data_IF_344623786851
#
_entry.id   IF_344623786851
#
_cell.length_a   1.000
_cell.length_b   1.000
_cell.length_c   1.000
_cell.angle_alpha   90.00
_cell.angle_beta   90.00
_cell.angle_gamma   90.00
#
_symmetry.space_group_name_H-M   'P 1'
#
loop_
_entity.id
_entity.type
_entity.pdbx_description
1 polymer ?
#
# COMPACT_ATOMS: atom_id res chain seq x y z
N UNK A 1 -27.52 -2.17 -4.17
CA UNK A 1 -26.34 -1.96 -5.51
C UNK A 1 -25.49 -2.84 -5.77
N UNK A 2 -25.76 -3.21 -7.33
CA UNK A 2 -25.09 -3.99 -7.80
C UNK A 2 -23.45 -3.88 -7.83
N UNK A 3 -22.70 -4.41 -7.36
CA UNK A 3 -21.23 -4.23 -7.00
C UNK A 3 -20.58 -3.98 -8.89
N UNK A 4 -19.95 -3.20 -9.44
CA UNK A 4 -19.54 -2.94 -10.54
C UNK A 4 -18.72 -4.23 -11.00
N UNK A 5 -18.52 -5.19 -12.23
CA UNK A 5 -18.55 -6.27 -12.24
C UNK A 5 -16.66 -5.70 -12.60
N UNK A 6 -15.55 -6.36 -11.97
CA UNK A 6 -14.23 -5.86 -12.21
C UNK A 6 -14.19 -7.08 -13.18
N UNK A 7 -13.39 -6.36 -14.12
CA UNK A 7 -12.81 -7.35 -15.72
C UNK A 7 -11.31 -7.64 -14.57
N UNK A 8 -10.90 -9.28 -14.94
CA UNK A 8 -9.43 -9.09 -14.57
C UNK A 8 -8.60 -8.85 -16.23
N UNK A 9 -7.76 -8.15 -16.32
CA UNK A 9 -7.06 -8.35 -17.09
C UNK A 9 -6.27 -9.41 -17.79
N UNK A 10 -5.79 -10.12 -16.64
CA UNK A 10 -5.12 -11.77 -17.21
C UNK A 10 -3.40 -10.83 -17.43
N UNK A 11 -3.52 -9.51 -16.66
CA UNK A 11 -1.87 -9.02 -16.88
C UNK A 11 -1.33 -9.73 -15.61
N UNK A 12 0.27 -9.91 -15.76
CA UNK A 12 0.74 -9.98 -14.56
C UNK A 12 2.28 -8.90 -14.89
N UNK A 13 2.31 -8.26 -13.65
CA UNK A 13 2.95 -6.95 -13.49
C UNK A 13 4.55 -7.84 -13.30
N UNK A 14 5.45 -7.47 -14.45
CA UNK A 14 6.83 -8.05 -14.15
C UNK A 14 7.87 -7.09 -13.50
N UNK A 15 8.30 -6.81 -12.71
CA UNK A 15 9.30 -5.86 -11.56
C UNK A 15 10.39 -5.66 -12.58
N UNK A 16 11.30 -6.67 -12.97
CA UNK A 16 12.16 -7.32 -13.21
C UNK A 16 12.23 -6.31 -14.62
N UNK A 17 11.50 -6.73 -15.79
CA UNK A 17 11.25 -6.32 -17.00
C UNK A 17 10.81 -5.45 -17.26
N UNK A 18 10.11 -4.70 -16.12
CA UNK A 18 8.90 -3.31 -16.11
C UNK A 18 8.15 -3.57 -17.23
N UNK A 19 7.60 -4.52 -17.38
CA UNK A 19 6.27 -4.83 -18.50
C UNK A 19 5.03 -5.64 -17.62
N UNK A 20 3.85 -5.02 -18.10
CA UNK A 20 2.53 -6.08 -17.83
C UNK A 20 2.94 -6.72 -19.21
N UNK A 21 2.66 -8.30 -18.73
CA UNK A 21 2.41 -9.22 -19.55
C UNK A 21 1.27 -8.44 -20.43
N UNK A 22 1.25 -9.03 -22.03
CA UNK A 22 -0.01 -8.92 -22.83
C UNK A 22 -1.43 -9.30 -21.91
N UNK A 23 -2.36 -8.78 -22.14
CA UNK A 23 -4.19 -9.43 -21.77
C UNK A 23 -4.20 -9.81 -22.98
N UNK A 24 -4.92 -10.62 -23.03
CA UNK A 24 -5.96 -11.25 -24.38
C UNK A 24 -6.23 -10.13 -25.43
N UNK A 25 -6.40 -9.78 -26.41
CA UNK A 25 -6.98 -8.82 -26.96
C UNK A 25 -8.41 -8.47 -27.07
N UNK A 26 -9.38 -9.96 -26.62
CA UNK A 26 -10.72 -10.35 -26.48
C UNK A 26 -10.60 -9.82 -24.86
N UNK A 27 -9.90 -9.75 -23.74
CA UNK A 27 -9.91 -8.75 -22.85
C UNK A 27 -9.96 -7.50 -22.75
N UNK A 28 -9.05 -6.93 -23.63
CA UNK A 28 -8.96 -5.79 -24.23
C UNK A 28 -10.16 -5.13 -24.99
N UNK A 29 -10.88 -5.79 -25.36
CA UNK A 29 -11.59 -5.32 -26.05
C UNK A 29 -13.11 -4.91 -25.39
N UNK A 30 -13.29 -6.35 -24.12
CA UNK A 30 -14.32 -5.62 -23.04
C UNK A 30 -14.20 -5.10 -22.11
N UNK A 31 -12.53 -4.78 -21.87
CA UNK A 31 -12.40 -3.72 -21.21
C UNK A 31 -12.90 -1.96 -21.90
N UNK A 32 -12.24 -2.01 -23.14
CA UNK A 32 -13.05 -1.05 -23.92
C UNK A 32 -14.41 -0.37 -23.90
N UNK A 33 -14.95 -1.75 -23.92
CA UNK A 33 -16.76 -1.29 -24.58
C UNK A 33 -17.03 -1.61 -23.41
N UNK A 34 -16.53 -1.84 -22.12
CA UNK A 34 -17.24 -1.54 -20.66
C UNK A 34 -17.03 -0.36 -20.51
N UNK A 35 -15.91 0.01 -20.88
CA UNK A 35 -15.89 1.74 -20.44
C UNK A 35 -16.09 2.56 -20.89
N UNK A 36 -16.84 2.31 -22.43
CA UNK A 36 -17.40 3.57 -23.23
C UNK A 36 -18.79 3.34 -22.89
N UNK A 37 -19.46 2.50 -21.97
CA UNK A 37 -21.11 2.24 -21.96
C UNK A 37 -20.98 2.20 -20.58
N UNK A 38 -19.94 3.30 -19.80
CA UNK A 38 -20.39 3.55 -18.38
C UNK A 38 -19.92 4.87 -18.00
N UNK A 39 -21.23 5.63 -17.74
CA UNK A 39 -20.39 6.94 -16.98
C UNK A 39 -19.33 7.19 -15.81
N UNK A 40 -19.75 5.93 -15.08
CA UNK A 40 -18.77 5.97 -13.90
C UNK A 40 -17.33 5.43 -14.41
N UNK A 41 -16.91 4.95 -16.03
CA UNK A 41 -16.08 3.96 -16.01
C UNK A 41 -15.50 2.33 -15.25
N UNK A 42 -14.96 2.12 -15.72
CA UNK A 42 -14.96 0.40 -15.76
C UNK A 42 -13.91 0.01 -14.79
N UNK A 43 -13.89 -1.13 -13.80
CA UNK A 43 -13.05 -1.19 -12.88
C UNK A 43 -12.28 -2.67 -13.74
N UNK A 44 -10.66 -2.57 -13.32
CA UNK A 44 -9.97 -3.76 -14.09
C UNK A 44 -8.85 -4.13 -13.02
N UNK A 45 -8.59 -5.25 -12.93
CA UNK A 45 -7.34 -6.31 -11.80
C UNK A 45 -6.52 -6.20 -12.79
N UNK A 46 -5.28 -6.22 -12.35
CA UNK A 46 -4.12 -6.49 -12.02
C UNK A 46 -3.15 -6.58 -11.28
N UNK A 47 -3.63 -8.33 -11.07
CA UNK A 47 -2.55 -8.81 -9.83
C UNK A 47 -3.41 -8.36 -8.09
N UNK A 48 -3.05 -8.22 -7.49
CA UNK A 48 -4.01 -7.18 -6.30
C UNK A 48 -4.49 -6.25 -6.09
N UNK A 49 -4.18 -5.37 -7.41
CA UNK A 49 -4.55 -4.56 -7.83
C UNK A 49 -5.42 -4.14 -8.46
N UNK A 50 -6.48 -2.55 -8.05
CA UNK A 50 -7.60 -2.32 -8.78
C UNK A 50 -7.64 -1.26 -9.52
N UNK A 51 -7.88 -0.91 -10.66
CA UNK A 51 -7.86 0.54 -11.66
C UNK A 51 -9.51 0.60 -12.17
N UNK A 52 -9.18 2.02 -12.05
CA UNK A 52 -10.31 2.69 -13.40
C UNK A 52 -10.13 2.78 -14.10
N UNK A 53 -10.99 2.57 -15.19
CA UNK A 53 -10.96 3.25 -16.67
C UNK A 53 -11.48 3.91 -16.58
N UNK A 54 -11.82 5.08 -17.41
CA UNK A 54 -13.12 6.14 -18.04
C UNK A 54 -12.53 6.69 -19.44
N UNK A 55 -13.63 7.01 -20.28
CA UNK A 55 -13.21 7.26 -21.67
C UNK A 55 -13.00 8.88 -21.22
N UNK A 56 -12.33 9.76 -21.56
CA UNK A 56 -12.21 11.39 -21.41
C UNK A 56 -11.33 11.53 -22.72
N UNK A 57 -11.90 12.66 -23.38
CA UNK A 57 -11.56 13.39 -24.66
C UNK A 57 -11.17 12.36 -25.79
N UNK A 58 -12.08 11.41 -25.69
CA UNK A 58 -11.94 9.99 -26.72
C UNK A 58 -10.54 9.17 -26.45
N UNK A 59 -10.11 9.07 -25.26
CA UNK A 59 -8.83 8.68 -25.06
C UNK A 59 -9.06 7.92 -23.68
N UNK A 60 -8.93 6.37 -23.25
CA UNK A 60 -8.91 5.73 -22.13
C UNK A 60 -8.14 6.30 -21.18
N UNK A 61 -8.35 6.91 -20.14
CA UNK A 61 -7.87 7.46 -18.96
C UNK A 61 -7.87 6.42 -17.87
N UNK A 62 -6.84 5.82 -16.97
CA UNK A 62 -6.53 4.60 -15.95
C UNK A 62 -6.22 5.36 -14.51
N UNK A 63 -6.66 5.12 -13.91
CA UNK A 63 -6.78 5.61 -12.38
C UNK A 63 -6.94 4.48 -10.97
N UNK A 64 -5.61 4.21 -10.86
CA UNK A 64 -5.54 3.15 -9.44
C UNK A 64 -6.63 3.40 -8.75
N UNK A 65 -7.66 2.95 -8.58
CA UNK A 65 -8.34 2.68 -7.08
C UNK A 65 -8.21 2.53 -6.19
N UNK A 66 -7.19 2.21 -5.17
CA UNK A 66 -6.23 2.24 -3.77
C UNK A 66 -7.13 3.52 -3.39
N UNK A 67 -7.49 3.06 -2.49
CA UNK A 67 -8.29 3.91 -1.31
C UNK A 67 -7.94 4.81 -0.63
N UNK A 68 -6.59 5.24 -1.08
CA UNK A 68 -6.11 6.29 -0.72
C UNK A 68 -5.44 7.35 -1.69
N UNK A 69 -6.44 8.82 -1.13
CA UNK A 69 -6.01 9.74 -1.54
C UNK A 69 -4.35 10.21 -1.28
N UNK A 70 -4.15 9.81 0.20
CA UNK A 70 -2.61 9.56 0.35
C UNK A 70 -1.94 9.11 -0.53
N UNK A 71 -1.93 8.09 -1.32
CA UNK A 71 -0.72 7.26 -3.02
C UNK A 71 -0.84 8.49 -3.61
N UNK A 72 -1.87 8.75 -4.24
CA UNK A 72 -1.75 9.09 -5.65
C UNK A 72 -1.05 10.87 -5.14
N UNK A 73 -1.10 11.26 -4.16
CA UNK A 73 -1.06 13.12 -3.26
C UNK A 73 0.70 12.55 -3.35
N UNK A 74 0.91 11.16 -2.41
CA UNK A 74 2.74 11.58 -2.60
C UNK A 74 3.27 10.96 -4.26
N UNK A 75 2.54 10.19 -5.09
CA UNK A 75 3.19 10.08 -6.29
C UNK A 75 3.25 10.94 -7.03
N UNK A 76 2.33 12.26 -6.91
CA UNK A 76 2.48 13.41 -7.61
C UNK A 76 3.26 14.54 -7.00
N UNK A 77 3.53 14.39 -5.45
CA UNK A 77 4.45 15.37 -5.40
C UNK A 77 5.87 15.16 -5.64
N UNK A 78 6.59 13.28 -6.11
CA UNK A 78 7.11 12.75 -6.69
C UNK A 78 7.15 12.63 -8.30
N UNK A 79 6.67 13.40 -8.94
CA UNK A 79 7.08 13.71 -10.10
C UNK A 79 6.00 12.83 -10.91
N UNK A 80 5.31 11.60 -10.15
CA UNK A 80 4.63 10.69 -10.88
C UNK A 80 3.39 10.60 -10.52
N UNK A 81 2.51 11.42 -11.40
CA UNK A 81 0.98 11.52 -11.34
C UNK A 81 0.28 10.37 -11.71
N UNK A 82 0.40 9.62 -12.68
CA UNK A 82 -0.12 8.39 -13.13
C UNK A 82 0.27 7.17 -12.95
N UNK A 83 1.86 6.82 -12.55
CA UNK A 83 2.13 5.75 -12.37
C UNK A 83 2.72 4.93 -13.43
N UNK A 84 3.88 4.02 -13.50
CA UNK A 84 3.56 2.80 -14.46
C UNK A 84 3.02 1.89 -14.91
N UNK A 85 2.10 1.34 -13.89
CA UNK A 85 1.10 0.48 -14.36
C UNK A 85 0.47 1.19 -14.59
N UNK A 86 -0.68 2.55 -14.26
CA UNK A 86 -1.32 2.91 -15.36
C UNK A 86 -1.46 3.28 -16.60
N UNK A 87 0.02 3.68 -16.83
CA UNK A 87 0.29 4.47 -17.96
C UNK A 87 0.83 3.15 -19.11
N UNK A 88 0.98 2.06 -18.58
CA UNK A 88 1.13 0.87 -19.57
C UNK A 88 -0.53 0.48 -19.80
N UNK A 89 -1.20 0.14 -19.25
CA UNK A 89 -2.48 0.18 -18.96
C UNK A 89 -3.10 1.21 -20.36
N UNK A 90 -2.98 1.88 -20.05
CA UNK A 90 -3.75 3.65 -20.66
C UNK A 90 -2.88 3.29 -22.25
N UNK A 91 -1.52 3.00 -22.22
CA UNK A 91 -1.02 2.70 -23.24
C UNK A 91 -1.65 1.55 -24.37
N UNK A 92 -1.69 0.66 -23.90
CA UNK A 92 -2.14 -0.51 -24.21
C UNK A 92 -4.30 -0.43 -24.71
N UNK A 93 -4.50 0.06 -24.04
CA UNK A 93 -5.87 0.73 -24.36
C UNK A 93 -5.83 1.66 -25.65
N UNK A 94 -5.33 2.75 -25.49
CA UNK A 94 -4.82 3.98 -26.48
C UNK A 94 -4.30 3.00 -27.92
N UNK A 95 -4.05 1.91 -28.13
CA UNK A 95 -3.00 1.33 -29.14
C UNK A 95 -3.54 2.01 -30.31
N UNK A 96 -5.24 2.26 -30.60
CA UNK A 96 -6.23 2.75 -31.77
C UNK A 96 -7.27 3.43 -31.01
N UNK A 97 -7.20 4.72 -31.78
CA UNK A 97 -8.39 5.62 -31.40
C UNK A 97 -9.73 5.06 -31.10
N UNK A 98 -10.54 5.96 -30.16
CA UNK A 98 -11.76 5.29 -29.83
C UNK A 98 -12.60 5.92 -31.11
N UNK A 99 -12.77 4.77 -31.57
CA UNK A 99 -13.91 4.86 -33.03
C UNK A 99 -15.53 5.06 -32.12
N UNK A 100 -15.85 6.44 -32.35
CA UNK A 100 -17.63 6.40 -31.65
C UNK A 100 -18.35 6.23 -32.44
N UNK A 101 -18.38 5.47 -33.71
CA UNK A 101 -19.18 5.14 -34.60
C UNK A 101 -20.23 3.92 -34.64
N UNK A 102 -21.47 4.28 -33.88
CA UNK A 102 -22.09 3.88 -33.88
C UNK A 102 -22.80 2.59 -34.40
N UNK A 103 -22.66 1.17 -34.55
CA UNK A 103 -23.26 0.30 -34.94
C UNK A 103 -24.04 -0.96 -33.93
N UNK A 104 -25.35 -0.37 -34.13
CA UNK A 104 -27.11 -1.20 -33.33
C UNK A 104 -26.39 -2.82 -33.85
N UNK A 105 -25.48 -3.58 -33.35
CA UNK A 105 -25.67 -4.62 -33.44
C UNK A 105 -26.42 -5.53 -32.74
N UNK A 106 -27.44 -6.31 -32.64
CA UNK A 106 -28.23 -7.08 -31.81
C UNK A 106 -27.39 -8.65 -32.21
N UNK A 107 -27.15 -8.84 -30.93
CA UNK A 107 -26.28 -10.62 -30.83
C UNK A 107 -26.82 -11.10 -29.67
N UNK A 108 -27.56 -12.22 -30.27
CA UNK A 108 -28.27 -13.07 -29.27
C UNK A 108 -27.89 -13.66 -27.99
N UNK A 109 -28.02 -13.65 -26.79
CA UNK A 109 -27.95 -14.08 -25.64
C UNK A 109 -28.37 -16.09 -26.14
N UNK A 110 -26.75 -16.63 -25.88
CA UNK A 110 -27.07 -18.26 -25.96
C UNK A 110 -26.28 -18.43 -24.85
N UNK A 111 -27.38 -18.92 -23.98
CA UNK A 111 -26.60 -19.64 -22.66
C UNK A 111 -26.75 -20.83 -22.65
N UNK A 112 -25.95 -21.64 -22.18
CA UNK A 112 -25.96 -22.81 -21.58
C UNK A 112 -26.71 -23.16 -20.75
N UNK A 113 -27.78 -23.75 -20.24
CA UNK A 113 -27.72 -24.58 -19.13
C UNK A 113 -26.85 -25.09 -18.12
N UNK A 114 -26.42 -24.87 -16.90
CA UNK A 114 -26.08 -26.08 -16.22
C UNK A 114 -26.72 -26.02 -15.04
N UNK A 115 -26.59 -27.31 -14.07
CA UNK A 115 -28.09 -27.22 -12.89
C UNK A 115 -27.67 -26.92 -11.92
N UNK A 116 -28.24 -27.04 -10.64
CA UNK A 116 -27.69 -26.29 -9.31
C UNK A 116 -27.08 -27.30 -8.54
N UNK A 117 -26.23 -27.13 -8.30
CA UNK A 117 -25.48 -27.16 -7.38
C UNK A 117 -25.53 -26.72 -5.91
N UNK A 118 -26.18 -27.40 -5.30
CA UNK A 118 -26.55 -27.50 -3.64
C UNK A 118 -24.61 -26.73 -2.65
N UNK A 119 -24.90 -25.78 -2.15
CA UNK A 119 -24.25 -25.22 -1.37
C UNK A 119 -24.27 -25.59 0.30
N UNK A 120 -24.42 -26.51 0.76
CA UNK A 120 -24.20 -26.89 2.11
C UNK A 120 -23.06 -25.78 2.55
N UNK A 121 -22.88 -25.36 3.94
CA UNK A 121 -22.25 -24.33 4.27
C UNK A 121 -21.30 -25.27 4.88
N UNK A 122 -19.89 -24.93 4.95
CA UNK A 122 -19.28 -25.40 5.90
C UNK A 122 -19.05 -24.36 7.21
N UNK A 123 -19.41 -24.89 8.22
CA UNK A 123 -19.62 -23.81 9.73
C UNK A 123 -18.14 -24.11 9.94
N UNK A 124 -17.60 -22.94 10.03
CA UNK A 124 -16.07 -22.46 10.68
C UNK A 124 -16.31 -22.50 12.09
N UNK A 125 -14.95 -23.31 12.94
CA UNK A 125 -15.09 -23.42 14.18
C UNK A 125 -14.80 -21.81 14.94
N UNK A 126 -15.54 -21.77 16.21
CA UNK A 126 -15.17 -20.57 16.62
C UNK A 126 -13.67 -20.67 17.01
N UNK A 127 -13.05 -19.39 17.14
CA UNK A 127 -11.39 -18.63 16.91
C UNK A 127 -12.14 -18.63 18.49
N UNK A 128 -11.27 -18.89 19.48
CA UNK A 128 -10.77 -19.24 20.65
C UNK A 128 -9.91 -17.76 21.14
N UNK A 129 -10.14 -16.51 21.08
CA UNK A 129 -9.38 -15.23 21.69
C UNK A 129 -9.07 -15.45 23.00
N UNK A 130 -8.26 -16.20 22.91
CA UNK A 130 -7.44 -16.65 24.07
C UNK A 130 -6.19 -15.40 24.35
N UNK A 131 -6.37 -14.45 24.82
CA UNK A 131 -5.65 -13.42 25.18
C UNK A 131 -4.35 -14.45 25.88
N UNK A 132 -3.25 -14.76 24.92
CA UNK A 132 -1.88 -15.07 25.45
C UNK A 132 -0.91 -13.65 26.06
N UNK A 133 -1.19 -13.12 27.28
CA UNK A 133 -0.33 -12.12 27.48
C UNK A 133 0.88 -12.77 27.70
N UNK A 134 1.72 -11.96 26.14
CA UNK A 134 2.71 -11.98 26.02
C UNK A 134 3.95 -11.72 27.36
N UNK A 135 5.07 -12.80 27.79
CA UNK A 135 5.54 -12.71 28.85
C UNK A 135 6.54 -11.05 28.97
N UNK A 136 6.39 -10.58 30.04
CA UNK A 136 7.09 -9.19 30.65
C UNK A 136 8.48 -9.52 30.32
N UNK A 137 9.21 -9.37 29.66
CA UNK A 137 11.18 -9.28 30.12
C UNK A 137 11.31 -7.56 30.04
N UNK A 138 10.99 -7.68 31.41
CA UNK A 138 11.51 -6.24 32.00
C UNK A 138 12.72 -6.61 32.10
N UNK A 139 14.03 -6.22 31.14
CA UNK A 139 14.92 -5.98 31.33
C UNK A 139 14.72 -3.93 31.71
N UNK A 140 14.89 -3.96 33.05
CA UNK A 140 14.44 -2.38 32.98
C UNK A 140 15.67 -1.34 33.09
N UNK A 141 16.47 -1.64 32.18
CA UNK A 141 17.48 -0.75 31.38
C UNK A 141 16.60 0.69 30.85
N UNK A 142 17.35 1.46 31.85
CA UNK A 142 16.73 2.78 31.78
C UNK A 142 17.47 3.38 29.84
N UNK A 143 16.63 3.36 28.85
CA UNK A 143 17.26 3.76 27.47
C UNK A 143 18.38 4.97 27.43
N UNK A 144 19.78 4.60 26.69
CA UNK A 144 20.87 5.21 27.25
C UNK A 144 20.78 5.76 25.72
N UNK A 145 20.26 7.48 25.72
CA UNK A 145 19.62 8.16 24.08
C UNK A 145 21.19 8.77 23.83
N UNK A 146 21.69 8.47 22.32
CA UNK A 146 22.72 8.88 21.67
C UNK A 146 22.31 10.26 21.01
N UNK A 147 22.82 10.50 19.82
CA UNK A 147 22.82 11.88 19.02
C UNK A 147 21.00 11.55 18.49
N UNK A 148 20.33 13.07 18.54
CA UNK A 148 19.09 12.68 17.74
C UNK A 148 19.08 13.11 16.38
N UNK A 149 18.31 11.68 15.83
CA UNK A 149 18.26 11.91 14.58
C UNK A 149 16.73 12.22 13.76
N UNK A 150 15.92 12.62 14.61
CA UNK A 150 14.56 13.34 13.83
C UNK A 150 14.00 13.53 15.17
N UNK A 151 12.95 14.79 14.57
CA UNK A 151 12.29 15.09 16.07
C UNK A 151 10.95 15.31 14.79
N UNK A 152 9.78 14.83 15.78
CA UNK A 152 8.43 14.96 14.88
C UNK A 152 7.52 15.98 16.19
N UNK A 153 6.64 15.94 16.04
CA UNK A 153 5.60 16.89 16.77
C UNK A 153 5.61 16.09 18.03
N UNK A 154 5.43 14.93 18.73
CA UNK A 154 4.92 14.59 19.79
C UNK A 154 6.06 13.27 20.01
N UNK A 155 7.01 13.60 19.43
CA UNK A 155 8.32 13.13 19.79
C UNK A 155 9.95 13.29 19.46
N UNK A 156 10.71 13.01 19.84
CA UNK A 156 12.09 13.19 19.39
C UNK A 156 12.69 11.75 19.28
N UNK A 157 13.45 11.22 18.45
CA UNK A 157 14.23 10.16 18.13
C UNK A 157 15.83 10.13 18.30
N UNK A 158 15.88 9.58 19.09
CA UNK A 158 17.32 9.57 19.16
C UNK A 158 18.06 7.90 18.29
N UNK A 159 19.49 7.60 18.35
CA UNK A 159 19.84 6.87 18.45
C UNK A 159 20.53 5.84 20.14
N UNK A 160 20.11 4.35 20.15
CA UNK A 160 20.29 4.11 20.94
C UNK A 160 21.76 3.26 21.09
N UNK A 161 22.04 4.27 22.53
CA UNK A 161 23.67 3.79 22.60
C UNK A 161 24.21 2.52 23.06
N UNK A 162 23.39 1.79 23.28
CA UNK A 162 23.17 0.11 23.83
C UNK A 162 23.41 -0.89 22.55
N UNK A 163 22.43 -0.28 21.61
CA UNK A 163 22.00 -1.14 20.22
C UNK A 163 22.30 -0.27 19.24
N UNK A 164 23.31 -0.48 18.21
CA UNK A 164 23.32 1.12 17.08
C UNK A 164 22.23 0.43 16.12
N UNK A 165 21.59 -1.08 16.33
CA UNK A 165 20.69 -1.51 15.13
C UNK A 165 19.30 -0.84 15.45
N UNK A 166 19.36 0.17 16.64
CA UNK A 166 17.87 0.72 17.37
C UNK A 166 17.74 1.80 17.36
N UNK A 167 16.90 2.57 17.32
CA UNK A 167 16.21 3.81 17.85
C UNK A 167 15.97 4.00 18.82
N UNK A 168 15.52 5.23 19.60
CA UNK A 168 14.79 5.70 20.78
C UNK A 168 13.89 6.79 20.46
N UNK A 169 11.96 6.74 20.05
CA UNK A 169 11.44 7.55 20.06
C UNK A 169 10.91 7.79 21.43
N UNK A 170 11.39 8.58 22.03
CA UNK A 170 11.16 9.20 23.12
C UNK A 170 9.85 10.13 23.09
N UNK A 171 8.39 10.06 23.79
CA UNK A 171 7.58 11.10 23.60
C UNK A 171 7.88 12.54 24.45
N UNK A 172 7.40 13.51 23.92
CA UNK A 172 7.41 14.66 24.71
C UNK A 172 6.06 15.49 25.20
N UNK A 173 5.04 14.89 24.82
CA UNK A 173 4.24 14.79 25.63
C UNK A 173 3.20 13.45 25.89
N UNK A 174 2.64 13.40 26.81
CA UNK A 174 1.43 12.18 26.87
C UNK A 174 0.69 11.44 25.47
N UNK A 175 0.72 10.17 25.42
CA UNK A 175 0.30 9.51 24.47
C UNK A 175 -0.71 8.30 24.81
N UNK A 176 -2.10 8.13 24.22
CA UNK A 176 -3.00 7.34 24.57
C UNK A 176 -2.26 6.01 24.65
N UNK A 177 -2.67 5.09 25.34
CA UNK A 177 -2.10 3.85 25.46
C UNK A 177 -2.53 2.65 24.19
N UNK A 178 -3.80 3.38 23.45
CA UNK A 178 -4.15 2.57 22.38
C UNK A 178 -3.49 2.62 21.67
N UNK A 179 -3.00 4.20 21.16
CA UNK A 179 -2.15 4.82 19.73
C UNK A 179 -0.68 4.02 19.94
N UNK A 180 0.00 4.03 21.07
CA UNK A 180 0.96 3.85 21.23
C UNK A 180 1.09 1.99 20.47
N UNK A 181 0.35 1.42 21.26
CA UNK A 181 -0.26 0.10 20.64
C UNK A 181 -0.59 -0.42 19.53
N UNK A 182 -1.04 0.46 19.10
CA UNK A 182 -1.74 0.45 17.50
C UNK A 182 0.00 0.66 16.78
N UNK A 183 0.92 1.79 17.20
CA UNK A 183 2.11 1.98 16.57
C UNK A 183 3.19 0.76 16.81
N UNK A 184 3.39 0.33 17.52
CA UNK A 184 3.94 -0.99 17.78
C UNK A 184 3.45 -2.08 16.95
N UNK A 185 2.41 -2.42 17.51
CA UNK A 185 1.68 -3.25 16.91
C UNK A 185 1.99 -3.10 14.86
N UNK A 186 1.70 -2.62 14.47
CA UNK A 186 1.83 -1.93 12.94
C UNK A 186 3.10 -2.22 12.69
N UNK A 187 3.88 -1.74 13.28
CA UNK A 187 5.48 -1.65 12.84
C UNK A 187 5.99 -2.79 13.16
N UNK A 188 5.58 -3.91 14.02
CA UNK A 188 6.03 -5.34 14.28
C UNK A 188 5.63 -6.57 12.98
N UNK A 189 4.11 -5.66 12.70
CA UNK A 189 3.65 -6.39 11.57
C UNK A 189 4.35 -6.25 10.48
N UNK A 190 4.60 -4.94 10.09
CA UNK A 190 5.32 -4.35 8.79
C UNK A 190 7.26 -4.75 8.56
N UNK A 191 7.45 -4.92 9.62
CA UNK A 191 9.21 -4.91 9.90
C UNK A 191 9.68 -6.36 10.37
N UNK A 192 8.61 -7.52 11.09
CA UNK A 192 8.68 -8.56 11.51
C UNK A 192 8.70 -8.28 13.33
N UNK A 193 8.00 -9.47 13.67
CA UNK A 193 8.09 -9.52 15.45
C UNK A 193 9.47 -9.35 16.13
N UNK A 194 8.99 -8.40 17.18
CA UNK A 194 9.92 -7.97 17.85
C UNK A 194 11.31 -6.70 17.63
N UNK A 195 10.33 -5.96 15.98
CA UNK A 195 10.94 -4.69 15.75
C UNK A 195 10.31 -3.63 15.98
N UNK A 196 9.81 -3.93 16.94
CA UNK A 196 9.25 -2.54 18.39
C UNK A 196 8.98 -2.64 19.09
N UNK A 197 9.50 -2.35 20.44
CA UNK A 197 8.85 -2.29 21.65
C UNK A 197 8.88 -1.03 22.49
N UNK A 198 7.53 -1.34 23.89
CA UNK A 198 7.22 0.17 24.72
C UNK A 198 8.03 -0.13 25.56
N UNK A 199 8.75 1.31 25.65
CA UNK A 199 9.58 2.00 26.76
C UNK A 199 8.80 1.97 27.75
N UNK A 200 8.90 2.01 29.05
CA UNK A 200 8.16 2.07 30.82
C UNK A 200 8.93 3.27 31.61
N UNK A 201 8.40 3.91 32.43
CA UNK A 201 9.12 4.62 33.18
C UNK A 201 9.01 3.13 34.88
N UNK A 202 9.52 3.89 35.43
CA UNK A 202 9.48 3.06 37.03
C UNK A 202 7.89 3.12 37.61
N UNK A 203 7.00 4.26 37.03
CA UNK A 203 5.43 4.06 36.97
C UNK A 203 4.96 2.87 36.56
N UNK A 204 5.72 2.34 35.17
CA UNK A 204 4.81 1.59 34.21
C UNK A 204 3.84 2.51 33.65
N UNK A 205 4.61 3.75 32.97
CA UNK A 205 3.40 4.23 31.95
C UNK A 205 4.81 4.50 30.91
N UNK A 206 3.60 4.42 29.87
CA UNK A 206 4.93 4.61 28.56
C UNK A 206 5.50 5.51 28.18
N UNK A 207 6.56 5.52 27.84
CA UNK A 207 7.61 7.07 27.74
C UNK A 207 8.15 7.06 26.48
N UNK A 208 7.81 5.65 25.61
CA UNK A 208 8.66 5.74 24.51
C UNK A 208 8.63 4.49 23.54
N UNK A 209 9.15 4.58 22.84
CA UNK A 209 9.29 3.38 21.55
C UNK A 209 10.82 2.89 21.13
N UNK A 210 11.19 1.73 21.95
CA UNK A 210 12.48 0.91 21.21
C UNK A 210 12.14 0.35 19.84
N UNK A 211 12.85 1.14 18.45
CA UNK A 211 12.39 0.02 17.34
C UNK A 211 13.91 -0.03 16.44
N UNK A 212 13.96 -1.05 15.79
CA UNK A 212 14.51 -0.87 14.50
C UNK A 212 15.18 -0.06 13.78
N UNK A 213 16.29 0.47 13.69
CA UNK A 213 16.80 1.55 12.86
C UNK A 213 16.76 1.55 11.29
N UNK A 214 15.52 2.07 10.92
CA UNK A 214 15.41 2.02 9.74
C UNK A 214 16.31 2.55 8.58
N UNK A 215 16.90 1.49 7.48
CA UNK A 215 17.55 2.30 6.74
C UNK A 215 17.15 2.60 5.67
N UNK A 216 17.58 4.05 5.06
CA UNK A 216 17.61 5.05 3.92
C UNK A 216 17.57 6.65 4.19
N UNK A 217 17.46 7.26 3.24
CA UNK A 217 17.61 8.76 3.60
C UNK A 217 15.98 9.38 4.01
N UNK A 218 15.71 10.18 4.70
CA UNK A 218 14.32 10.94 4.90
C UNK A 218 13.95 11.36 3.10
N UNK A 219 12.82 11.22 2.20
CA UNK A 219 12.44 11.19 1.36
C UNK A 219 12.27 13.56 1.02
N UNK A 220 12.18 13.83 2.59
CA UNK A 220 12.01 15.52 2.12
C UNK A 220 13.59 15.71 1.81
N UNK A 221 14.88 14.96 2.34
CA UNK A 221 16.31 15.28 2.10
C UNK A 221 16.68 15.09 0.41
N UNK A 222 16.03 14.15 -0.42
CA UNK A 222 16.47 13.76 -1.93
C UNK A 222 15.43 14.23 -2.56
N UNK A 223 16.51 15.46 -3.29
CA UNK A 223 16.13 15.88 -4.24
C UNK A 223 15.59 15.66 -5.00
N UNK A 224 16.88 14.13 -5.98
CA UNK A 224 15.60 14.04 -6.93
C UNK A 224 15.99 12.03 -6.70
N UNK A 225 15.09 12.10 -7.76
CA UNK A 225 14.89 9.67 -7.33
C UNK A 225 14.97 9.21 -8.57
N UNK A 226 15.91 7.94 -9.01
CA UNK A 226 15.64 7.22 -9.87
C UNK A 226 14.45 6.55 -10.59
N UNK A 227 14.42 6.65 -11.61
CA UNK A 227 13.12 6.02 -12.42
C UNK A 227 12.52 5.02 -12.03
N UNK A 228 13.87 4.03 -11.11
CA UNK A 228 13.17 3.00 -10.54
C UNK A 228 12.18 3.01 -9.26
N UNK A 229 12.49 3.76 -8.72
CA UNK A 229 12.11 3.81 -7.60
C UNK A 229 10.62 4.28 -7.40
N UNK A 230 9.86 4.47 -8.54
CA UNK A 230 8.81 4.79 -8.80
C UNK A 230 7.69 3.26 -8.92
N UNK A 231 8.86 2.15 -9.04
CA UNK A 231 8.45 0.57 -8.47
C UNK A 231 8.19 0.63 -7.02
N UNK A 232 9.60 1.06 -6.52
CA UNK A 232 9.50 0.60 -5.15
C UNK A 232 8.59 1.32 -3.72
N UNK A 233 8.05 2.58 -4.41
CA UNK A 233 7.09 3.22 -3.79
C UNK A 233 5.58 2.49 -3.75
N UNK A 234 5.34 2.00 -5.40
CA UNK A 234 4.24 0.90 -4.90
C UNK A 234 4.29 -0.77 -4.34
N UNK A 235 5.70 -0.99 -4.38
CA UNK A 235 5.74 -2.30 -3.57
C UNK A 235 5.85 -1.73 -2.17
N UNK A 236 6.15 -0.75 -1.56
CA UNK A 236 6.12 -0.90 -0.16
C UNK A 236 4.29 -0.75 0.09
N UNK A 237 3.45 0.52 -0.52
CA UNK A 237 1.85 0.32 -0.55
C UNK A 237 1.33 -1.02 -0.54
N UNK A 238 2.02 -1.98 -1.60
CA UNK A 238 1.78 -3.92 -1.63
C UNK A 238 1.97 -3.86 -0.49
N UNK A 239 3.15 -3.76 -0.19
CA UNK A 239 2.84 -4.52 1.28
C UNK A 239 2.87 -4.12 2.29
N UNK A 240 2.45 -3.08 2.67
CA UNK A 240 1.75 -2.59 3.54
C UNK A 240 0.42 -3.16 3.54
N UNK A 241 -0.55 -3.07 2.34
CA UNK A 241 -2.51 -3.74 2.29
C UNK A 241 -1.97 -5.27 2.63
N UNK A 242 -1.12 -5.92 2.08
CA UNK A 242 -1.02 -7.17 2.22
C UNK A 242 -0.90 -7.96 3.18
N UNK A 243 -0.40 -6.56 4.49
CA UNK A 243 -0.38 -6.58 6.05
C UNK A 243 -1.48 -6.23 6.61
N UNK A 244 -2.91 -5.68 5.85
CA UNK A 244 -4.31 -5.22 6.38
C UNK A 244 -3.91 -3.82 7.09
N UNK A 245 -2.31 -3.09 6.62
CA UNK A 245 -2.39 -1.90 6.90
C UNK A 245 -2.46 -0.91 6.00
N UNK A 246 -3.35 0.37 6.60
CA UNK A 246 -3.17 1.34 6.01
C UNK A 246 -2.85 2.51 6.49
N UNK A 247 -1.54 3.16 5.73
CA UNK A 247 -0.82 3.69 5.91
C UNK A 247 -1.12 5.24 5.57
N UNK A 248 -1.67 6.03 7.21
CA UNK A 248 -2.51 7.01 6.96
C UNK A 248 -1.45 8.14 6.79
N UNK A 249 -0.12 8.41 7.40
CA UNK A 249 0.64 9.45 7.30
C UNK A 249 1.57 9.41 6.10
N UNK A 250 1.25 9.90 5.07
CA UNK A 250 2.24 9.60 3.38
C UNK A 250 3.02 10.89 3.45
N UNK A 251 3.65 11.58 4.37
CA UNK A 251 3.94 12.92 3.91
C UNK A 251 6.04 12.13 3.87
N UNK A 252 6.51 12.66 3.23
CA UNK A 252 7.57 12.51 2.94
C UNK A 252 8.55 12.60 3.97
N UNK A 253 8.71 13.09 5.26
CA UNK A 253 9.22 12.97 6.51
C UNK A 253 9.20 11.63 7.07
N UNK A 254 7.48 11.10 7.04
CA UNK A 254 7.44 9.41 7.31
C UNK A 254 7.91 8.32 6.27
N UNK A 255 8.42 8.57 5.36
CA UNK A 255 8.96 7.78 4.66
C UNK A 255 10.94 7.52 4.59
N UNK A 256 11.19 6.50 4.47
CA UNK A 256 12.69 6.74 4.00
C UNK A 256 12.87 6.02 2.77
N UNK A 257 13.85 6.55 1.97
CA UNK A 257 14.42 5.35 0.59
C UNK A 257 15.72 5.31 1.29
N UNK A 258 15.86 4.04 0.85
CA UNK A 258 17.06 3.34 0.96
C UNK A 258 17.41 2.82 -0.53
N UNK A 259 18.51 3.49 -1.31
CA UNK A 259 18.90 4.10 -2.75
C UNK A 259 19.55 2.65 -3.05
N UNK A 260 20.28 1.99 -1.66
CA UNK A 260 20.99 1.35 -2.47
C UNK A 260 20.11 -0.32 -2.78
N UNK A 261 19.17 -0.64 -1.84
CA UNK A 261 17.99 -1.65 -2.20
C UNK A 261 17.13 -1.10 -2.94
N UNK A 262 16.96 0.00 -3.45
CA UNK A 262 15.25 0.40 -4.12
C UNK A 262 14.55 0.46 -3.28
N UNK A 263 14.31 0.74 -2.28
CA UNK A 263 13.13 0.52 -1.02
C UNK A 263 12.18 1.22 -0.32
N UNK A 264 11.42 1.93 -0.45
CA UNK A 264 10.83 2.72 0.75
C UNK A 264 10.46 2.35 1.76
N UNK A 265 10.97 2.86 3.29
CA UNK A 265 10.23 2.39 4.51
C UNK A 265 9.54 3.09 4.94
N UNK A 266 8.38 2.64 5.45
CA UNK A 266 7.43 3.86 6.01
C UNK A 266 8.33 3.51 7.93
N UNK A 267 8.29 4.89 8.65
CA UNK A 267 8.50 5.38 9.67
C UNK A 267 7.63 4.71 10.84
N UNK A 268 6.67 5.89 10.47
CA UNK A 268 5.62 5.87 11.92
C UNK A 268 4.36 5.47 11.17
N UNK A 269 4.11 3.93 11.73
CA UNK A 269 2.67 3.34 10.52
C UNK A 269 1.70 3.19 11.36
N UNK A 270 0.96 3.36 11.70
CA UNK A 270 -0.52 3.41 12.70
C UNK A 270 -1.41 3.02 11.49
#
# INVERSE_FOLDING_TARGET
>A
MLSPSSINLGCSWNSLTRNLTSPDNRVLSSVRDAAVHSDSGTQVTVGNRTYRVVVTDNKFCVTRESHSGCFTNLLHRLGWPKGEISRKIEAMLNTSPVSTTIERGSVHSNRPDLPPVDYAQPELPPADYTQSELPRVSNNKSPVPGNVIGKGGNAVVYEDMEDTTKVLKMFTISQSHEEVTSEVRCFNQYYGSGSAEKIYNDNGNVIGIRMNKINGESLLDIPSLPAQAEQAIYDMFDRLEKKGILFVDTTETNVLYDRMRNEFNPIDIS
#
